data_IF_616670451370
#
_entry.id   IF_616670451370
#
_cell.length_a   1.000
_cell.length_b   1.000
_cell.length_c   1.000
_cell.angle_alpha   90.00
_cell.angle_beta   90.00
_cell.angle_gamma   90.00
#
_symmetry.space_group_name_H-M   'P 1'
#
loop_
_entity.id
_entity.type
_entity.pdbx_description
1 polymer ?
#
# COMPACT_ATOMS: atom_id res chain seq x y z
N UNK A 1 10.66 39.17 16.54
CA UNK A 1 9.96 39.99 15.51
C UNK A 1 9.68 38.38 14.29
N UNK A 2 8.55 37.85 13.51
CA UNK A 2 8.86 36.51 12.94
C UNK A 2 9.65 37.09 11.51
N UNK A 3 10.47 36.04 11.35
CA UNK A 3 11.19 36.79 9.95
C UNK A 3 10.18 36.11 8.92
N UNK A 4 10.16 37.06 7.83
CA UNK A 4 8.86 37.18 6.79
C UNK A 4 8.92 36.20 5.85
N UNK A 5 9.01 34.89 6.13
CA UNK A 5 8.62 34.24 5.11
C UNK A 5 7.49 34.37 3.57
N UNK A 6 7.51 35.51 3.58
CA UNK A 6 6.47 35.91 2.16
C UNK A 6 6.67 36.05 1.40
N UNK A 7 7.94 35.38 0.72
CA UNK A 7 8.01 34.80 -0.70
C UNK A 7 8.86 33.67 -1.13
N UNK A 8 8.69 32.68 0.18
CA UNK A 8 8.72 30.92 -0.36
C UNK A 8 8.06 30.36 -1.37
N UNK A 9 8.58 30.48 -2.51
CA UNK A 9 7.76 30.19 -3.55
C UNK A 9 7.82 28.16 -3.46
N UNK A 10 8.44 27.72 -2.90
CA UNK A 10 8.56 26.15 -2.52
C UNK A 10 7.68 26.00 -1.45
N UNK A 11 7.55 26.88 -0.57
CA UNK A 11 6.53 26.63 0.44
C UNK A 11 5.37 27.12 0.18
N UNK A 12 5.06 27.94 -0.65
CA UNK A 12 3.74 28.40 -1.34
C UNK A 12 2.94 26.86 -2.14
N UNK A 13 4.23 26.56 -2.92
CA UNK A 13 3.44 25.35 -3.79
C UNK A 13 3.10 24.03 -2.55
N UNK A 14 4.12 23.79 -1.53
CA UNK A 14 4.17 22.55 -0.91
C UNK A 14 2.11 23.42 0.08
N UNK A 15 1.71 23.89 0.33
CA UNK A 15 0.90 24.78 0.88
C UNK A 15 -0.56 24.52 0.11
N UNK A 16 -0.20 24.69 -1.18
CA UNK A 16 -1.34 24.23 -2.27
C UNK A 16 -1.48 23.32 -2.48
N UNK A 17 -0.25 22.47 -2.37
CA UNK A 17 -0.54 20.67 -2.49
C UNK A 17 -1.39 20.30 -1.19
N UNK A 18 -0.87 20.63 0.05
CA UNK A 18 -1.85 20.39 1.65
C UNK A 18 -2.92 21.20 1.10
N UNK A 19 -3.59 21.63 1.05
CA UNK A 19 -4.82 22.43 0.73
C UNK A 19 -6.05 21.57 -0.44
N UNK A 20 -4.98 20.65 -1.33
CA UNK A 20 -5.75 19.46 -2.51
C UNK A 20 -7.25 18.79 -1.52
N UNK A 21 -8.17 19.06 -2.12
CA UNK A 21 -9.17 18.14 -1.58
C UNK A 21 -9.07 16.44 -2.07
N UNK A 22 -9.22 15.84 -0.96
CA UNK A 22 -9.91 14.36 -1.20
C UNK A 22 -10.74 14.20 -1.20
N UNK A 23 -11.38 13.26 -2.40
CA UNK A 23 -12.54 12.70 -2.57
C UNK A 23 -12.63 11.73 -1.39
N UNK A 24 -14.01 11.53 -0.48
CA UNK A 24 -14.52 10.45 0.31
C UNK A 24 -14.26 8.82 -0.53
N UNK A 25 -14.00 7.62 -0.05
CA UNK A 25 -14.32 6.46 -0.56
C UNK A 25 -15.73 6.47 0.79
N UNK A 26 -16.13 5.11 -0.20
CA UNK A 26 -18.04 4.44 0.54
C UNK A 26 -17.32 3.20 0.64
N UNK A 27 -18.03 3.00 1.64
CA UNK A 27 -17.63 1.22 2.20
C UNK A 27 -18.81 0.75 1.63
N UNK A 28 -18.62 -0.59 1.54
CA UNK A 28 -19.32 -2.03 0.77
C UNK A 28 -19.71 -2.45 1.66
N UNK A 29 -21.48 -2.62 1.33
CA UNK A 29 -21.83 -3.38 0.13
C UNK A 29 -22.34 -1.87 -0.18
N UNK A 30 -22.45 -1.05 0.65
CA UNK A 30 -23.38 0.72 0.91
C UNK A 30 -23.49 1.19 2.29
N UNK A 31 -22.92 2.55 2.22
CA UNK A 31 -22.96 3.16 3.90
C UNK A 31 -22.34 4.57 3.54
N UNK A 32 -22.43 5.57 4.51
CA UNK A 32 -21.74 6.86 4.62
C UNK A 32 -20.02 6.58 4.34
N UNK A 33 -19.14 7.64 3.97
CA UNK A 33 -18.06 7.36 4.16
C UNK A 33 -17.91 7.70 5.72
N UNK A 34 -16.31 6.78 6.28
CA UNK A 34 -15.81 7.16 7.24
C UNK A 34 -15.98 8.71 8.01
N UNK A 35 -16.37 8.79 9.26
CA UNK A 35 -16.39 10.20 9.77
C UNK A 35 -15.01 11.14 9.59
N UNK A 36 -13.91 10.18 10.25
CA UNK A 36 -12.70 10.81 9.87
C UNK A 36 -12.28 10.79 8.84
N UNK A 37 -12.66 10.32 7.73
CA UNK A 37 -11.98 10.62 6.69
C UNK A 37 -11.63 11.87 5.98
N UNK A 38 -9.96 11.97 5.57
CA UNK A 38 -9.28 13.19 5.55
C UNK A 38 -10.32 14.06 4.55
N UNK A 39 -10.67 15.07 4.69
CA UNK A 39 -10.81 16.11 3.29
C UNK A 39 -9.84 16.52 2.84
N UNK A 40 -8.85 16.88 3.34
CA UNK A 40 -7.55 17.47 2.33
C UNK A 40 -6.38 16.60 2.60
N UNK A 41 -5.30 16.82 1.75
CA UNK A 41 -3.93 16.04 2.00
C UNK A 41 -3.37 16.79 3.20
N UNK A 42 -3.84 17.76 3.27
CA UNK A 42 -3.10 18.63 5.16
C UNK A 42 -3.73 16.93 6.36
N UNK A 43 -5.11 17.28 6.15
CA UNK A 43 -5.94 16.37 6.90
C UNK A 43 -5.55 15.10 7.22
N UNK A 44 -5.39 14.49 6.07
CA UNK A 44 -4.57 13.12 6.09
C UNK A 44 -2.86 13.31 6.36
N UNK A 45 -2.35 14.12 6.54
CA UNK A 45 -0.96 13.83 7.13
C UNK A 45 -1.11 14.37 8.28
N UNK A 46 -2.28 14.71 9.05
CA UNK A 46 -2.38 14.61 10.76
C UNK A 46 -3.15 13.79 11.41
N UNK A 47 -3.82 12.77 10.76
CA UNK A 47 -4.31 11.27 10.92
C UNK A 47 -3.28 11.01 12.26
N UNK A 48 -4.29 10.62 13.38
CA UNK A 48 -3.37 10.22 14.08
C UNK A 48 -3.05 8.26 14.21
N UNK A 49 -2.93 7.79 14.47
CA UNK A 49 -2.66 6.34 14.39
C UNK A 49 -4.02 5.64 14.97
N UNK A 50 -4.33 5.78 15.62
CA UNK A 50 -5.88 5.21 15.84
C UNK A 50 -6.85 5.91 14.60
N UNK A 51 -6.76 6.66 14.05
CA UNK A 51 -7.79 7.02 13.44
C UNK A 51 -7.33 6.08 12.29
N UNK A 52 -6.16 6.16 11.75
CA UNK A 52 -5.44 5.21 10.80
C UNK A 52 -6.03 4.05 10.76
N UNK A 53 -6.13 3.20 11.70
CA UNK A 53 -6.71 2.12 12.14
C UNK A 53 -8.25 1.42 12.45
N UNK A 54 -8.72 2.87 12.64
CA UNK A 54 -10.40 3.18 12.46
C UNK A 54 -10.60 3.07 11.07
N UNK A 55 -9.64 3.53 10.26
CA UNK A 55 -9.87 3.76 8.68
C UNK A 55 -9.75 2.52 7.72
N UNK A 56 -8.64 1.76 8.50
CA UNK A 56 -8.26 0.37 7.62
C UNK A 56 -9.32 -0.85 7.94
N UNK A 57 -10.14 -0.67 9.24
CA UNK A 57 -10.83 -1.70 9.90
C UNK A 57 -11.73 -1.72 8.97
N UNK A 58 -12.61 -0.16 8.84
CA UNK A 58 -13.89 0.25 8.05
C UNK A 58 -13.83 0.00 6.59
N UNK A 59 -12.65 -0.18 6.27
CA UNK A 59 -12.30 -0.28 4.76
C UNK A 59 -12.36 -1.77 4.21
N UNK A 60 -12.11 -2.79 5.58
CA UNK A 60 -11.86 -3.92 5.35
C UNK A 60 -10.32 -4.46 5.21
N UNK A 61 -9.41 -3.75 5.23
CA UNK A 61 -8.14 -3.53 4.85
C UNK A 61 -7.21 -4.21 6.23
N UNK A 62 -7.55 -3.55 7.54
CA UNK A 62 -7.11 -4.43 8.44
C UNK A 62 -7.86 -6.11 9.28
N UNK A 63 -8.85 -6.17 9.10
CA UNK A 63 -9.86 -6.96 9.15
C UNK A 63 -10.38 -7.61 8.13
N UNK A 64 -9.81 -8.82 7.24
CA UNK A 64 -10.22 -8.89 5.92
C UNK A 64 -11.42 -9.70 6.31
N UNK A 65 -12.27 -9.18 5.07
CA UNK A 65 -13.83 -9.75 5.34
C UNK A 65 -13.95 -10.04 3.62
N UNK A 66 -15.56 -10.51 3.61
CA UNK A 66 -16.58 -10.30 2.32
C UNK A 66 -15.87 -9.65 1.08
N UNK A 67 -15.66 -8.33 1.38
CA UNK A 67 -15.68 -7.24 0.54
C UNK A 67 -14.22 -6.87 0.51
N UNK A 68 -12.79 -7.37 1.46
CA UNK A 68 -11.78 -6.93 0.91
C UNK A 68 -10.95 -6.63 -0.53
N UNK A 69 -11.37 -7.96 -1.13
CA UNK A 69 -10.68 -7.81 -1.99
C UNK A 69 -11.32 -7.16 -3.33
N UNK A 70 -13.27 -6.48 -2.92
CA UNK A 70 -13.65 -5.42 -3.75
C UNK A 70 -13.25 -4.61 -4.08
N UNK A 71 -12.37 -3.54 -3.14
CA UNK A 71 -11.85 -2.47 -3.04
C UNK A 71 -10.17 -2.40 -3.46
N UNK A 72 -9.96 -1.22 -4.26
CA UNK A 72 -10.52 0.02 -4.49
C UNK A 72 -11.56 -0.79 -5.70
N UNK A 73 -12.90 -0.51 -5.56
CA UNK A 73 -13.97 -1.13 -7.06
C UNK A 73 -13.83 0.17 -8.63
N UNK A 74 -13.48 -1.20 -8.90
CA UNK A 74 -13.46 -0.55 -10.76
C UNK A 74 -14.53 0.85 -10.67
N UNK A 75 -13.85 1.55 -11.32
CA UNK A 75 -14.38 2.75 -11.94
C UNK A 75 -14.98 2.66 -13.00
N UNK A 76 -16.30 2.62 -13.00
CA UNK A 76 -17.38 2.48 -14.39
C UNK A 76 -17.44 3.59 -14.98
N UNK A 77 -16.38 3.69 -16.19
CA UNK A 77 -16.27 4.62 -16.91
C UNK A 77 -17.73 4.70 -17.65
N UNK A 78 -18.36 4.03 -18.14
CA UNK A 78 -19.50 3.84 -18.58
C UNK A 78 -20.98 4.21 -17.92
N UNK A 79 -20.46 4.82 -16.72
CA UNK A 79 -21.86 5.61 -16.48
C UNK A 79 -22.08 7.08 -17.27
N UNK A 80 -23.34 7.23 -17.37
CA UNK A 80 -23.33 8.51 -18.42
C UNK A 80 -22.68 9.40 -17.74
N UNK A 81 -22.58 10.13 -16.73
CA UNK A 81 -21.93 11.15 -15.99
C UNK A 81 -20.55 11.61 -15.99
N UNK A 82 -19.59 9.86 -16.66
CA UNK A 82 -18.30 10.27 -16.80
C UNK A 82 -18.40 9.88 -18.14
N UNK A 83 -19.05 8.89 -19.00
CA UNK A 83 -19.19 8.73 -20.33
C UNK A 83 -18.73 9.96 -20.61
N UNK A 84 -18.07 10.37 -21.82
CA UNK A 84 -17.63 11.63 -22.67
C UNK A 84 -19.09 11.31 -23.46
N UNK A 85 -19.87 12.39 -23.48
CA UNK A 85 -21.25 12.74 -24.26
C UNK A 85 -20.01 13.25 -25.69
N UNK A 86 -20.20 12.47 -27.16
CA UNK A 86 -20.27 12.72 -28.32
C UNK A 86 -20.57 13.93 -28.68
N UNK A 87 -21.64 14.37 -28.23
CA UNK A 87 -22.26 15.89 -28.50
C UNK A 87 -21.74 17.01 -27.85
N UNK A 88 -20.81 16.81 -26.37
CA UNK A 88 -19.80 17.70 -26.43
C UNK A 88 -18.22 18.04 -27.20
N UNK A 89 -18.15 16.67 -27.63
CA UNK A 89 -16.72 16.70 -28.40
C UNK A 89 -17.20 17.13 -29.66
N UNK A 90 -18.28 17.17 -30.30
CA UNK A 90 -18.67 18.13 -31.95
C UNK A 90 -18.47 19.28 -32.53
N UNK A 91 -18.73 19.62 -30.51
CA UNK A 91 -18.12 21.46 -30.57
C UNK A 91 -16.54 22.18 -31.11
N UNK A 92 -15.85 21.40 -30.54
CA UNK A 92 -14.18 20.89 -30.89
C UNK A 92 -14.15 20.56 -31.69
N UNK A 93 -13.80 21.66 -33.04
CA UNK A 93 -13.15 21.08 -34.70
C UNK A 93 -12.52 19.84 -34.72
N UNK A 94 -12.30 19.47 -35.94
CA UNK A 94 -11.74 18.16 -36.51
C UNK A 94 -10.33 18.86 -36.69
N UNK A 95 -9.44 18.85 -36.21
CA UNK A 95 -8.32 18.86 -36.93
C UNK A 95 -7.11 18.48 -35.80
N UNK A 96 -6.78 17.31 -35.97
CA UNK A 96 -5.77 15.96 -35.80
C UNK A 96 -6.02 14.47 -35.92
N UNK A 97 -5.77 13.48 -37.08
CA UNK A 97 -5.35 12.59 -36.83
C UNK A 97 -4.30 12.05 -36.23
N UNK A 98 -4.86 11.36 -35.22
CA UNK A 98 -4.03 10.43 -34.14
C UNK A 98 -2.56 9.81 -34.60
N UNK A 99 -1.34 10.36 -35.83
CA UNK A 99 -0.30 9.73 -35.73
C UNK A 99 0.30 9.19 -34.46
N UNK A 100 -0.18 7.21 -33.90
CA UNK A 100 0.87 7.09 -32.82
C UNK A 100 2.58 6.86 -33.29
N UNK A 101 2.94 8.08 -33.05
CA UNK A 101 4.55 8.50 -33.17
C UNK A 101 4.33 7.33 -31.98
N UNK A 102 5.80 6.28 -32.50
CA UNK A 102 6.92 5.39 -32.15
C UNK A 102 7.90 6.57 -32.03
N UNK A 103 7.96 6.97 -30.86
CA UNK A 103 9.09 8.06 -29.96
C UNK A 103 10.38 7.02 -30.24
N UNK A 104 11.43 7.16 -31.28
CA UNK A 104 12.34 6.82 -31.18
C UNK A 104 13.28 7.27 -29.72
N UNK A 105 13.23 6.35 -28.46
CA UNK A 105 14.10 6.68 -27.41
C UNK A 105 15.55 6.84 -27.53
N UNK A 106 15.59 8.18 -26.89
CA UNK A 106 16.80 8.83 -27.43
C UNK A 106 18.03 7.75 -26.63
N UNK A 107 19.29 8.06 -26.29
CA UNK A 107 20.27 7.31 -26.20
C UNK A 107 20.33 7.30 -24.31
N UNK A 108 19.84 8.48 -23.66
CA UNK A 108 19.77 8.67 -22.37
C UNK A 108 18.57 7.78 -21.83
N UNK A 109 17.92 7.48 -22.74
CA UNK A 109 16.62 7.03 -22.06
C UNK A 109 16.64 5.70 -22.10
N UNK A 110 17.46 4.87 -23.33
CA UNK A 110 17.76 3.72 -23.17
C UNK A 110 18.51 3.53 -22.34
N UNK A 111 19.59 3.74 -21.84
CA UNK A 111 20.79 3.65 -20.83
C UNK A 111 19.71 3.51 -19.25
N UNK A 112 18.87 4.86 -19.73
CA UNK A 112 18.20 4.29 -18.00
C UNK A 112 17.10 3.38 -17.83
N UNK A 113 16.92 3.04 -19.31
CA UNK A 113 15.53 1.72 -19.35
C UNK A 113 16.67 0.62 -18.92
N UNK A 114 17.77 0.62 -19.54
CA UNK A 114 18.92 -0.79 -19.06
C UNK A 114 18.96 -0.52 -17.74
N UNK A 115 19.93 0.32 -17.06
CA UNK A 115 19.98 0.21 -15.69
C UNK A 115 18.47 -0.12 -14.60
N UNK A 116 17.77 0.51 -14.93
CA UNK A 116 16.18 0.25 -14.54
C UNK A 116 16.18 -1.81 -14.52
N UNK A 117 16.48 -1.69 -15.55
CA UNK A 117 16.27 -3.43 -15.84
C UNK A 117 16.96 -4.52 -15.08
N UNK A 118 18.53 -3.71 -14.99
CA UNK A 118 19.32 -4.21 -14.34
C UNK A 118 19.09 -4.10 -12.63
N UNK A 119 18.83 -3.24 -12.21
CA UNK A 119 18.29 -3.41 -10.67
C UNK A 119 17.02 -3.96 -10.22
N UNK A 120 16.24 -3.73 -11.30
CA UNK A 120 15.44 -5.31 -10.81
C UNK A 120 15.72 -6.59 -11.05
N UNK A 121 16.86 -6.47 -11.51
CA UNK A 121 17.36 -8.38 -11.65
C UNK A 121 18.50 -8.15 -10.45
N UNK A 122 18.81 -7.73 -10.21
CA UNK A 122 19.31 -7.57 -8.68
C UNK A 122 18.48 -8.20 -7.25
N UNK A 123 17.39 -7.18 -7.55
CA UNK A 123 16.04 -7.50 -6.56
C UNK A 123 16.06 -9.40 -6.56
N UNK A 124 15.99 -10.07 -7.98
CA UNK A 124 15.35 -11.36 -7.82
C UNK A 124 16.61 -12.10 -7.04
N UNK A 125 17.83 -11.68 -6.64
CA UNK A 125 19.02 -12.40 -6.57
C UNK A 125 19.40 -11.58 -4.94
N UNK A 126 18.66 -11.80 -4.19
CA UNK A 126 19.12 -10.70 -2.88
C UNK A 126 20.59 -11.61 -2.31
N UNK A 127 21.94 -11.10 -2.24
CA UNK A 127 22.92 -11.02 -1.46
C UNK A 127 22.65 -11.14 0.38
N UNK A 128 22.59 -12.08 0.92
CA UNK A 128 22.44 -11.75 2.28
C UNK A 128 23.17 -11.54 3.02
N UNK A 129 23.34 -9.64 3.42
CA UNK A 129 24.47 -9.81 4.43
C UNK A 129 24.06 -10.26 5.60
N UNK A 130 25.32 -11.15 6.30
CA UNK A 130 25.30 -11.82 7.60
C UNK A 130 24.13 -11.04 8.52
N UNK A 131 23.30 -11.34 9.75
CA UNK A 131 22.57 -10.81 10.69
C UNK A 131 23.35 -10.74 11.84
N UNK A 132 23.19 -9.52 12.73
CA UNK A 132 23.96 -9.60 14.26
C UNK A 132 22.78 -10.27 14.65
N UNK A 133 22.76 -11.50 15.23
CA UNK A 133 21.76 -12.04 16.51
C UNK A 133 22.20 -10.77 17.72
N UNK A 134 20.73 -10.92 17.89
CA UNK A 134 20.51 -9.89 18.85
C UNK A 134 18.84 -10.49 19.81
N UNK A 135 19.42 -11.77 20.34
CA UNK A 135 18.37 -12.18 21.19
C UNK A 135 17.17 -11.21 21.79
N UNK A 136 16.30 -11.41 21.58
CA UNK A 136 15.34 -11.36 22.90
C UNK A 136 14.22 -11.93 22.81
N UNK A 137 14.01 -12.80 24.01
CA UNK A 137 12.20 -13.38 24.04
C UNK A 137 11.49 -12.81 23.95
N UNK A 138 10.86 -13.16 22.99
CA UNK A 138 9.36 -12.62 22.55
C UNK A 138 8.47 -13.62 23.06
N UNK A 139 7.13 -13.02 23.61
CA UNK A 139 6.06 -13.86 23.87
C UNK A 139 5.36 -14.46 22.78
N UNK A 140 4.52 -15.56 22.63
CA UNK A 140 3.56 -15.97 21.61
C UNK A 140 2.96 -15.10 21.12
N UNK A 141 2.26 -13.90 21.62
CA UNK A 141 1.25 -13.08 21.44
C UNK A 141 2.24 -11.71 20.81
N UNK A 142 3.21 -11.37 21.16
CA UNK A 142 4.36 -10.40 20.25
C UNK A 142 4.36 -10.46 18.50
N UNK A 143 4.43 -12.04 18.56
CA UNK A 143 4.57 -12.71 17.58
C UNK A 143 3.61 -12.12 16.67
N UNK A 144 1.96 -12.30 16.51
CA UNK A 144 1.46 -12.21 15.74
C UNK A 144 1.22 -10.18 14.98
N UNK A 145 1.93 -9.21 16.13
CA UNK A 145 1.85 -7.95 15.64
C UNK A 145 3.30 -7.27 14.22
N UNK A 146 2.98 -7.06 13.38
CA UNK A 146 4.18 -7.09 12.28
C UNK A 146 4.62 -5.78 12.84
N UNK A 147 4.05 -4.66 13.71
CA UNK A 147 5.28 -3.42 14.08
C UNK A 147 5.51 -3.67 15.41
N UNK A 148 5.50 -4.77 15.81
CA UNK A 148 6.48 -4.74 17.50
C UNK A 148 7.79 -4.73 17.35
N UNK A 149 8.09 -3.63 18.01
CA UNK A 149 9.45 -3.30 18.03
C UNK A 149 9.74 -1.96 17.41
N UNK A 150 9.04 -1.47 16.56
CA UNK A 150 8.77 -0.15 16.00
C UNK A 150 8.86 0.48 16.66
N UNK A 151 9.47 2.21 16.49
CA UNK A 151 9.17 3.31 17.51
C UNK A 151 7.76 3.91 16.97
N UNK A 152 6.88 4.87 17.40
CA UNK A 152 5.32 5.04 17.00
C UNK A 152 5.38 6.16 15.76
N UNK A 153 6.83 6.87 14.91
CA UNK A 153 6.61 7.68 14.06
C UNK A 153 6.77 6.58 12.94
N UNK A 154 7.25 5.65 13.45
CA UNK A 154 7.41 4.75 12.01
C UNK A 154 6.65 3.95 11.81
N UNK A 155 5.57 3.51 12.72
CA UNK A 155 4.75 2.41 12.39
C UNK A 155 3.59 3.89 12.31
N UNK A 156 3.69 4.69 12.70
CA UNK A 156 2.63 6.16 11.83
C UNK A 156 3.04 6.30 10.60
N UNK A 157 3.70 6.45 9.88
CA UNK A 157 4.30 6.40 8.72
C UNK A 157 4.18 5.30 8.07
N UNK A 158 4.15 4.30 8.27
CA UNK A 158 4.02 2.62 7.73
C UNK A 158 2.43 2.88 7.35
N UNK A 159 1.76 2.24 8.28
CA UNK A 159 0.20 2.94 8.20
C UNK A 159 -0.12 3.97 7.36
N UNK A 160 0.23 5.13 7.77
CA UNK A 160 -0.23 6.06 6.59
C UNK A 160 0.40 5.81 5.33
N UNK A 161 1.42 4.90 4.82
CA UNK A 161 1.87 4.96 3.37
C UNK A 161 0.77 4.10 3.34
N UNK A 162 0.46 2.99 3.77
CA UNK A 162 -0.70 1.77 3.67
C UNK A 162 -2.35 2.50 3.18
N UNK A 163 -2.61 2.77 3.85
CA UNK A 163 -3.95 4.04 3.94
C UNK A 163 -3.70 4.90 2.77
N UNK A 164 -2.68 5.55 2.41
CA UNK A 164 -2.54 6.60 1.43
C UNK A 164 -2.50 5.94 -0.01
N UNK A 165 -1.86 4.50 -0.17
CA UNK A 165 -1.64 3.38 -1.22
C UNK A 165 -3.28 3.68 -1.42
N UNK A 166 -3.58 2.46 -0.39
CA UNK A 166 -5.51 2.83 -0.70
C UNK A 166 -6.58 3.20 -0.84
N UNK A 167 -6.12 4.73 -1.08
CA UNK A 167 -6.93 5.76 -1.51
C UNK A 167 -6.67 6.15 -2.58
N UNK A 168 -5.49 5.76 -3.24
CA UNK A 168 -5.04 6.20 -4.28
C UNK A 168 -3.78 7.19 -4.42
N UNK A 169 -3.27 7.69 -3.66
CA UNK A 169 -2.41 8.62 -3.37
C UNK A 169 -0.92 8.13 -4.32
N UNK A 170 -0.42 8.79 -4.91
CA UNK A 170 0.99 8.98 -5.46
C UNK A 170 2.31 8.80 -4.55
N UNK A 171 2.92 8.09 -4.56
CA UNK A 171 4.16 8.14 -3.63
C UNK A 171 4.12 7.68 -2.21
N UNK A 172 2.92 6.63 -2.22
CA UNK A 172 2.48 6.48 -0.88
C UNK A 172 2.70 4.79 -0.67
N UNK A 173 3.76 4.43 -2.02
CA UNK A 173 4.20 2.90 -1.99
C UNK A 173 4.68 2.11 -0.41
N UNK A 174 3.84 1.58 0.26
CA UNK A 174 4.59 0.71 1.39
C UNK A 174 6.15 -0.08 1.22
N UNK A 175 7.19 0.43 1.59
CA UNK A 175 8.76 0.22 1.95
C UNK A 175 8.64 -1.61 1.23
N UNK A 176 9.65 -1.85 0.51
CA UNK A 176 9.72 -3.02 0.27
C UNK A 176 10.05 -3.82 1.63
N UNK A 177 11.11 -3.83 2.76
CA UNK A 177 11.04 -4.28 3.68
C UNK A 177 10.00 -4.97 4.53
N UNK A 178 8.68 -3.66 4.70
CA UNK A 178 7.80 -4.62 5.17
C UNK A 178 6.99 -5.02 4.46
N UNK A 179 7.07 -5.29 2.82
CA UNK A 179 6.10 -6.29 2.57
C UNK A 179 6.71 -7.46 2.42
N UNK A 180 8.35 -7.31 2.61
CA UNK A 180 9.11 -8.78 2.30
C UNK A 180 8.58 -9.33 4.20
N UNK A 181 8.84 -8.28 4.67
CA UNK A 181 8.64 -9.06 6.44
C UNK A 181 7.52 -9.32 6.39
N UNK A 182 6.03 -8.87 5.79
CA UNK A 182 5.48 -10.18 5.68
C UNK A 182 4.99 -11.31 5.08
N UNK A 183 5.47 -10.97 4.03
CA UNK A 183 5.90 -12.63 3.32
C UNK A 183 6.49 -13.55 3.90
N UNK A 184 7.43 -13.07 4.53
CA UNK A 184 7.94 -13.80 5.83
C UNK A 184 8.16 -14.55 6.99
N UNK A 185 6.63 -13.27 7.17
CA UNK A 185 6.71 -13.79 8.57
C UNK A 185 5.10 -14.65 8.41
N UNK A 186 4.33 -14.61 7.38
CA UNK A 186 3.22 -15.11 7.00
C UNK A 186 3.81 -17.07 6.29
N UNK A 187 5.07 -16.90 6.00
CA UNK A 187 5.95 -17.91 5.30
C UNK A 187 6.13 -19.30 7.00
N UNK A 188 7.28 -17.95 7.92
CA UNK A 188 7.32 -19.15 8.68
C UNK A 188 6.25 -19.66 9.61
N UNK A 189 5.33 -19.09 9.77
CA UNK A 189 3.62 -19.73 10.29
C UNK A 189 3.39 -20.66 9.81
N UNK A 190 3.40 -20.47 8.34
CA UNK A 190 3.15 -21.93 7.48
C UNK A 190 4.02 -23.30 7.48
N UNK A 191 5.34 -22.75 7.68
CA UNK A 191 6.04 -23.74 8.10
C UNK A 191 6.35 -24.15 9.38
N UNK A 192 5.66 -23.45 10.23
CA UNK A 192 5.52 -23.64 11.54
C UNK A 192 4.26 -24.53 12.07
N UNK A 193 3.10 -24.20 11.26
CA UNK A 193 1.80 -25.43 10.98
C UNK A 193 1.89 -26.68 10.54
N UNK A 194 3.00 -26.76 9.68
CA UNK A 194 2.89 -27.65 8.36
C UNK A 194 4.04 -28.91 9.71
N UNK A 195 5.22 -28.23 10.55
CA UNK A 195 5.94 -29.13 11.53
C UNK A 195 4.85 -29.75 12.23
N UNK A 196 3.81 -28.80 12.96
CA UNK A 196 3.02 -29.70 13.95
C UNK A 196 1.93 -30.28 13.35
N UNK A 197 1.41 -30.48 12.08
CA UNK A 197 0.84 -31.25 11.40
C UNK A 197 1.61 -32.68 11.62
N UNK A 198 2.86 -32.59 10.67
CA UNK A 198 4.01 -34.05 10.64
C UNK A 198 4.18 -34.25 11.86
N UNK A 199 4.52 -33.77 13.08
CA UNK A 199 5.09 -34.38 14.62
C UNK A 199 3.61 -35.27 14.90
N UNK A 200 2.07 -34.48 14.56
CA UNK A 200 0.70 -34.86 15.02
C UNK A 200 0.19 -36.40 13.78
N UNK A 201 0.65 -36.28 12.66
CA UNK A 201 0.93 -37.37 12.26
C UNK A 201 1.54 -38.63 12.55
N UNK A 202 2.99 -38.29 12.79
CA UNK A 202 3.90 -38.86 13.39
C UNK A 202 3.21 -40.00 15.01
N UNK A 203 2.46 -38.99 16.00
CA UNK A 203 2.27 -39.48 17.00
C UNK A 203 0.65 -40.35 16.34
N UNK A 204 0.46 -40.17 15.63
CA UNK A 204 -0.98 -40.62 14.90
C UNK A 204 -0.18 -42.47 14.61
N UNK A 205 0.56 -42.49 13.78
CA UNK A 205 0.95 -43.56 12.99
C UNK A 205 1.70 -44.40 14.14
N UNK A 206 2.34 -43.63 15.14
CA UNK A 206 3.09 -44.35 16.48
C UNK A 206 1.77 -45.05 16.74
N UNK A 207 0.90 -44.45 17.19
CA UNK A 207 -0.33 -44.98 18.40
C UNK A 207 -0.88 -46.06 17.35
N UNK A 208 -0.94 -46.02 16.53
CA UNK A 208 -1.97 -47.13 15.02
C UNK A 208 -1.12 -48.61 15.44
N UNK A 209 0.50 -47.94 15.62
CA UNK A 209 1.14 -48.66 15.20
C UNK A 209 1.57 -49.59 16.43
N UNK A 210 1.31 -49.36 17.82
CA UNK A 210 1.20 -49.91 19.61
C UNK A 210 -0.14 -50.50 19.28
N UNK A 211 -0.80 -50.73 18.81
CA UNK A 211 -2.51 -51.14 18.80
C UNK A 211 -2.90 -52.35 18.03
N UNK A 212 -1.43 -52.79 16.89
CA UNK A 212 -1.94 -53.73 16.18
C UNK A 212 -0.63 -54.67 16.70
#
# INVERSE_FOLDING_TARGET
>A
MAPTTRRNSALLKKISTLQLKLAPLVPLPSGPPHPDFPKTLMAFHLLTEDQLDSIAHYYHQSTPGPWTHHYPAQMNWDKDFLAKHPEAAAVASPSTTAMRHSRRLSQVEKEFITDLMKTVEDLQHPVLPSQPETGSQSSKADRANPYAGLSDKERIRIKRRKVGKFIGLVGMETPAEEIAGRIQASLEAAIETSREELRRNEEVMLRRKKMA
#
